data_IF_849001952387
#
_entry.id   IF_849001952387
#
_cell.length_a   1.000
_cell.length_b   1.000
_cell.length_c   1.000
_cell.angle_alpha   90.00
_cell.angle_beta   90.00
_cell.angle_gamma   90.00
#
_symmetry.space_group_name_H-M   'P 1'
#
loop_
_entity.id
_entity.type
_entity.pdbx_description
1 polymer ?
#
# COMPACT_ATOMS: atom_id res chain seq x y z
N UNK A 1 -13.57 -30.39 26.27
CA UNK A 1 -12.56 -29.67 25.24
C UNK A 1 -12.97 -30.34 24.10
N UNK A 2 -13.99 -29.95 23.08
CA UNK A 2 -13.59 -29.77 22.13
C UNK A 2 -12.83 -28.95 20.97
N UNK A 3 -11.69 -29.94 20.85
CA UNK A 3 -10.67 -28.59 20.08
C UNK A 3 -11.55 -28.50 18.51
N UNK A 4 -11.47 -26.89 18.35
CA UNK A 4 -11.66 -26.78 17.00
C UNK A 4 -10.58 -26.88 16.16
N UNK A 5 -11.43 -27.75 14.99
CA UNK A 5 -9.99 -28.11 13.78
C UNK A 5 -10.38 -26.70 12.69
N UNK A 6 -9.72 -26.03 12.37
CA UNK A 6 -9.81 -25.16 11.08
C UNK A 6 -9.98 -23.39 12.34
N UNK A 7 -10.07 -22.74 11.44
CA UNK A 7 -10.59 -21.37 11.90
C UNK A 7 -11.64 -21.04 12.25
N UNK A 8 -12.23 -20.63 13.39
CA UNK A 8 -13.18 -20.38 14.51
C UNK A 8 -13.53 -18.90 14.97
N UNK A 9 -15.17 -18.86 15.50
CA UNK A 9 -15.28 -17.76 16.63
C UNK A 9 -15.75 -18.39 17.60
N UNK A 10 -14.95 -18.53 18.56
CA UNK A 10 -15.46 -18.61 20.48
C UNK A 10 -15.89 -16.96 21.10
N UNK A 11 -17.00 -17.56 21.55
CA UNK A 11 -17.53 -16.57 22.46
C UNK A 11 -17.75 -17.17 23.71
N UNK A 12 -17.42 -16.56 25.01
CA UNK A 12 -17.06 -16.87 26.35
C UNK A 12 -18.41 -16.34 26.85
N UNK A 13 -18.96 -16.03 28.10
CA UNK A 13 -19.90 -15.75 28.91
C UNK A 13 -20.00 -14.57 30.12
N UNK A 14 -20.78 -14.24 30.78
CA UNK A 14 -20.20 -12.99 31.71
C UNK A 14 -19.55 -13.50 33.21
N UNK A 15 -18.97 -14.75 32.83
CA UNK A 15 -18.61 -15.65 34.00
C UNK A 15 -17.36 -16.17 33.67
N UNK A 16 -15.99 -16.39 34.44
CA UNK A 16 -14.71 -16.47 34.22
C UNK A 16 -14.85 -17.80 33.67
N UNK A 17 -14.28 -18.10 31.83
CA UNK A 17 -14.29 -18.88 31.11
C UNK A 17 -12.84 -19.19 30.83
N UNK A 18 -12.89 -20.60 30.15
CA UNK A 18 -11.55 -21.04 29.72
C UNK A 18 -11.68 -21.16 27.76
N UNK A 19 -11.53 -20.50 27.25
CA UNK A 19 -11.82 -20.65 25.64
C UNK A 19 -10.33 -21.31 25.16
N UNK A 20 -10.57 -22.07 24.11
CA UNK A 20 -9.52 -22.49 23.60
C UNK A 20 -9.94 -23.24 21.98
N UNK A 21 -8.87 -21.94 21.24
CA UNK A 21 -9.27 -22.26 19.87
C UNK A 21 -9.14 -23.47 18.76
N UNK A 22 -7.77 -23.95 19.25
CA UNK A 22 -6.52 -24.69 18.81
C UNK A 22 -6.07 -24.74 17.46
N UNK A 23 -5.93 -25.39 15.94
CA UNK A 23 -5.84 -25.57 15.26
C UNK A 23 -6.21 -24.51 14.01
N UNK A 24 -5.71 -23.55 13.17
CA UNK A 24 -6.53 -22.11 12.76
C UNK A 24 -6.58 -21.05 13.23
N UNK A 25 -6.55 -19.92 12.39
CA UNK A 25 -6.70 -18.86 12.86
C UNK A 25 -8.11 -18.43 13.27
N UNK A 26 -8.26 -18.48 14.64
CA UNK A 26 -9.62 -18.19 15.74
C UNK A 26 -9.65 -16.61 16.13
N UNK A 27 -10.61 -16.50 16.40
CA UNK A 27 -11.25 -14.76 17.36
C UNK A 27 -11.98 -15.70 18.48
N UNK A 28 -11.73 -14.77 19.43
CA UNK A 28 -12.08 -15.33 20.59
C UNK A 28 -12.45 -13.86 21.48
N UNK A 29 -13.67 -13.94 22.27
CA UNK A 29 -14.34 -13.06 22.82
C UNK A 29 -14.52 -13.22 24.09
N UNK A 30 -13.83 -13.50 25.18
CA UNK A 30 -14.14 -13.70 26.53
C UNK A 30 -15.50 -13.43 26.97
N UNK A 31 -15.93 -11.96 26.92
CA UNK A 31 -17.07 -11.12 27.48
C UNK A 31 -16.60 -10.98 28.20
N UNK A 32 -17.61 -10.94 29.79
CA UNK A 32 -17.01 -10.44 30.98
C UNK A 32 -16.66 -11.19 32.03
N UNK A 33 -15.45 -10.98 33.40
CA UNK A 33 -15.25 -11.88 33.90
C UNK A 33 -13.55 -11.80 33.61
N UNK A 34 -12.92 -12.87 34.59
CA UNK A 34 -11.60 -12.83 34.36
C UNK A 34 -10.76 -14.53 33.89
N UNK A 35 -11.11 -14.22 32.04
CA UNK A 35 -11.20 -15.39 31.28
C UNK A 35 -9.33 -15.82 31.05
N UNK A 36 -9.50 -17.18 30.38
CA UNK A 36 -8.49 -17.66 29.48
C UNK A 36 -8.72 -17.74 28.51
N UNK A 37 -7.99 -17.44 27.04
CA UNK A 37 -8.24 -16.99 26.08
C UNK A 37 -6.83 -17.56 25.42
N UNK A 38 -6.93 -18.97 24.65
CA UNK A 38 -5.39 -19.53 24.20
C UNK A 38 -6.31 -19.37 23.06
N UNK A 39 -5.62 -18.93 21.58
CA UNK A 39 -5.39 -18.95 20.30
C UNK A 39 -5.16 -20.64 19.73
N UNK A 40 -4.02 -20.78 20.17
CA UNK A 40 -3.37 -22.23 19.65
C UNK A 40 -2.40 -22.02 18.55
N UNK A 41 -2.74 -22.88 17.53
CA UNK A 41 -1.61 -22.85 16.54
C UNK A 41 -2.60 -21.66 15.33
N UNK A 42 -1.87 -20.82 14.94
CA UNK A 42 -2.25 -19.89 13.58
C UNK A 42 -1.95 -18.33 13.98
N UNK A 43 -2.91 -17.34 13.54
CA UNK A 43 -3.03 -16.33 13.73
C UNK A 43 -4.42 -15.83 14.97
N UNK A 44 -4.22 -15.68 15.84
CA UNK A 44 -5.34 -15.94 16.70
C UNK A 44 -5.44 -14.48 17.47
N UNK A 45 -6.62 -13.78 17.52
CA UNK A 45 -7.94 -12.89 17.72
C UNK A 45 -8.00 -13.06 19.27
N UNK A 46 -8.04 -12.14 20.02
CA UNK A 46 -8.67 -11.37 20.95
C UNK A 46 -9.42 -10.21 21.02
N UNK A 47 -10.51 -10.37 21.25
CA UNK A 47 -11.73 -9.20 20.72
C UNK A 47 -12.72 -8.69 21.38
N UNK A 48 -12.94 -7.10 21.89
CA UNK A 48 -12.94 -6.51 22.96
C UNK A 48 -14.37 -5.67 22.39
N UNK A 49 -15.05 -5.33 21.15
CA UNK A 49 -15.42 -4.70 20.24
C UNK A 49 -17.13 -4.02 21.14
N UNK A 50 -16.84 -4.54 22.16
CA UNK A 50 -18.26 -4.52 22.70
C UNK A 50 -17.78 -4.55 24.42
N UNK A 51 -16.78 -4.36 24.66
CA UNK A 51 -16.34 -3.57 25.44
C UNK A 51 -16.91 -2.25 26.43
N UNK A 52 -17.77 -2.06 27.57
CA UNK A 52 -17.97 -1.22 27.97
C UNK A 52 -17.55 -0.05 28.72
N UNK A 53 -16.00 -0.30 28.57
CA UNK A 53 -15.18 0.59 28.66
C UNK A 53 -13.60 0.43 28.14
N UNK A 54 -12.67 1.39 27.93
CA UNK A 54 -11.09 1.39 27.28
C UNK A 54 -10.90 -0.31 28.28
N UNK A 55 -10.24 -0.78 26.87
CA UNK A 55 -9.43 -1.90 27.60
C UNK A 55 -8.07 -1.49 27.93
N UNK A 56 -7.09 -2.27 28.45
CA UNK A 56 -5.68 -2.62 28.89
C UNK A 56 -5.20 -4.02 28.67
N UNK A 57 -4.60 -4.02 27.26
CA UNK A 57 -4.06 -4.95 26.52
C UNK A 57 -2.37 -5.03 26.26
N UNK A 58 -2.16 -5.92 26.83
CA UNK A 58 -0.38 -6.64 26.57
C UNK A 58 -0.20 -7.97 26.05
N UNK A 59 -0.20 -8.26 24.81
CA UNK A 59 0.59 -9.41 23.99
C UNK A 59 1.70 -10.18 24.67
N UNK A 60 2.76 -8.97 24.92
CA UNK A 60 4.09 -9.64 25.80
C UNK A 60 3.78 -10.02 26.90
N UNK A 61 3.01 -9.23 27.86
CA UNK A 61 2.82 -9.71 29.05
C UNK A 61 1.62 -10.75 29.10
N UNK A 62 1.07 -11.24 27.74
CA UNK A 62 0.05 -12.23 28.14
C UNK A 62 -1.33 -12.17 28.54
N UNK A 63 -1.56 -11.01 28.83
CA UNK A 63 -2.66 -10.25 30.07
C UNK A 63 -3.27 -8.84 29.21
N UNK A 64 -4.90 -9.25 29.30
CA UNK A 64 -5.53 -7.57 29.19
C UNK A 64 -5.71 -7.66 30.84
N UNK A 65 -5.12 -6.11 30.90
CA UNK A 65 -4.85 -6.31 32.27
C UNK A 65 -6.46 -5.54 32.88
N UNK A 66 -7.03 -4.98 32.37
CA UNK A 66 -8.51 -3.97 32.41
C UNK A 66 -9.23 -4.67 31.27
N UNK A 67 -10.24 -5.47 30.85
CA UNK A 67 -10.89 -6.06 29.84
C UNK A 67 -12.11 -5.01 29.58
N UNK A 68 -12.20 -4.07 30.65
CA UNK A 68 -13.24 -2.62 30.52
C UNK A 68 -14.46 -3.23 30.82
N UNK A 69 -14.69 -4.53 31.44
CA UNK A 69 -15.45 -4.95 32.58
C UNK A 69 -15.33 -4.94 34.05
N UNK A 70 -13.92 -4.38 34.10
CA UNK A 70 -13.28 -4.45 35.66
C UNK A 70 -12.86 -5.87 36.06
N UNK A 71 -12.62 -6.87 35.03
CA UNK A 71 -11.51 -8.07 35.48
C UNK A 71 -10.69 -7.79 34.28
N UNK A 72 -9.76 -9.33 34.56
CA UNK A 72 -8.73 -9.45 33.80
C UNK A 72 -8.70 -10.97 33.10
N UNK A 73 -8.17 -10.83 32.05
CA UNK A 73 -7.71 -11.89 31.06
C UNK A 73 -6.46 -12.50 31.09
N UNK A 74 -6.39 -13.55 30.90
CA UNK A 74 -5.18 -14.60 31.03
C UNK A 74 -4.98 -14.67 28.99
N UNK A 75 -4.18 -14.34 28.16
CA UNK A 75 -3.90 -14.16 26.84
C UNK A 75 -2.65 -15.41 26.29
N UNK A 76 -2.88 -16.59 26.28
CA UNK A 76 -1.97 -17.67 25.23
C UNK A 76 -2.28 -17.58 23.60
N UNK A 77 -0.79 -17.51 23.49
CA UNK A 77 -0.92 -18.17 22.09
C UNK A 77 -1.88 -16.72 21.24
N UNK A 78 -2.03 -15.62 21.32
CA UNK A 78 -2.42 -14.46 20.45
C UNK A 78 -1.76 -13.40 20.00
N UNK A 79 -2.44 -13.39 18.43
CA UNK A 79 -0.70 -12.55 17.81
C UNK A 79 -1.95 -11.36 17.48
N UNK A 80 -3.32 -11.28 17.65
CA UNK A 80 -4.35 -9.64 17.20
C UNK A 80 -4.88 -9.47 18.10
N UNK A 81 -5.26 -7.95 18.38
CA UNK A 81 -5.94 -7.67 19.62
C UNK A 81 -6.77 -6.94 18.88
N UNK A 82 -8.21 -7.11 19.16
CA UNK A 82 -9.00 -5.80 18.37
C UNK A 82 -9.81 -5.21 20.04
N UNK A 83 -9.43 -3.85 20.08
CA UNK A 83 -9.71 -2.89 20.73
C UNK A 83 -11.42 -2.95 21.18
N UNK A 84 -11.74 -2.23 21.86
CA UNK A 84 -13.40 -1.48 22.21
C UNK A 84 -13.26 -0.01 21.73
N UNK A 85 -14.92 0.19 21.44
CA UNK A 85 -15.02 2.02 20.93
C UNK A 85 -15.20 2.93 22.18
N UNK A 86 -13.89 2.61 22.78
CA UNK A 86 -13.41 3.37 23.77
C UNK A 86 -12.13 3.46 23.95
N UNK A 87 -11.56 4.56 24.23
CA UNK A 87 -9.83 4.86 24.40
C UNK A 87 -9.11 3.38 25.16
N UNK A 88 -8.43 3.02 24.48
CA UNK A 88 -7.65 1.58 24.38
C UNK A 88 -6.51 1.85 24.70
N UNK A 89 -5.32 1.01 25.37
CA UNK A 89 -4.40 0.91 25.55
C UNK A 89 -3.72 -0.52 25.08
N UNK A 90 -3.41 -1.01 23.72
CA UNK A 90 -2.84 -1.89 23.02
C UNK A 90 -1.06 -1.87 23.07
N UNK A 91 -0.72 -2.84 23.64
CA UNK A 91 0.65 -3.23 23.43
C UNK A 91 0.81 -4.79 22.50
N UNK A 92 1.95 -4.66 21.35
CA UNK A 92 2.40 -5.90 20.91
C UNK A 92 3.11 -6.59 22.03
N UNK A 93 3.86 -7.33 21.32
CA UNK A 93 5.20 -8.38 21.62
C UNK A 93 6.41 -8.31 20.98
N UNK A 94 7.44 -9.16 20.76
CA UNK A 94 8.23 -9.14 19.89
C UNK A 94 7.94 -9.94 18.82
N UNK A 95 7.10 -10.86 18.57
CA UNK A 95 6.80 -11.40 17.14
C UNK A 95 5.60 -10.08 16.48
N UNK A 96 5.65 -10.65 15.46
CA UNK A 96 4.82 -9.82 14.40
C UNK A 96 2.90 -9.80 14.80
N UNK A 97 2.44 -8.54 15.37
CA UNK A 97 1.70 -8.55 15.80
C UNK A 97 0.08 -7.82 14.99
N UNK A 98 -0.78 -7.87 15.43
CA UNK A 98 -2.19 -6.90 14.60
C UNK A 98 -2.81 -6.40 15.67
N UNK A 99 -2.73 -5.09 16.36
CA UNK A 99 -3.45 -4.18 16.72
C UNK A 99 -4.31 -3.32 16.11
N UNK A 100 -5.65 -2.96 16.89
CA UNK A 100 -6.91 -2.59 16.14
C UNK A 100 -7.30 -1.96 16.94
N UNK A 101 -7.49 -0.70 17.31
CA UNK A 101 -8.30 0.14 18.40
C UNK A 101 -9.63 0.19 17.59
N UNK A 102 -10.17 0.49 16.97
CA UNK A 102 -11.40 0.63 16.82
C UNK A 102 -12.25 2.04 17.11
N UNK A 103 -12.47 2.43 17.96
CA UNK A 103 -13.00 3.96 18.58
C UNK A 103 -12.70 4.70 19.43
N UNK A 104 -12.35 5.58 19.50
CA UNK A 104 -11.96 6.43 20.66
C UNK A 104 -10.43 7.09 20.76
N UNK A 105 -9.56 7.44 21.69
CA UNK A 105 -8.40 8.14 21.25
C UNK A 105 -7.53 7.09 22.21
N UNK A 106 -6.68 6.22 21.27
CA UNK A 106 -6.18 5.09 21.27
C UNK A 106 -4.52 5.21 21.56
N UNK A 107 -3.93 4.56 22.26
CA UNK A 107 -2.40 4.38 22.45
C UNK A 107 -1.92 2.81 22.27
N UNK A 108 -1.53 2.67 20.66
CA UNK A 108 -1.08 1.88 20.10
C UNK A 108 0.77 1.63 20.30
N UNK A 109 0.79 0.63 20.59
CA UNK A 109 2.64 0.09 20.77
C UNK A 109 3.09 -1.01 20.16
N UNK A 110 3.50 -1.48 19.41
CA UNK A 110 3.82 -2.42 18.28
C UNK A 110 4.89 -3.18 18.86
N UNK A 111 5.93 -2.60 19.81
CA UNK A 111 6.78 -2.74 20.15
C UNK A 111 7.60 -3.41 19.67
N UNK A 112 8.37 -4.80 19.20
CA UNK A 112 9.23 -5.15 18.31
C UNK A 112 8.68 -6.26 17.23
N UNK A 113 8.92 -6.28 16.26
CA UNK A 113 8.23 -7.18 15.25
C UNK A 113 8.05 -6.48 14.05
N UNK A 114 7.53 -6.84 12.99
CA UNK A 114 6.53 -5.94 11.71
C UNK A 114 5.25 -5.90 12.04
N UNK A 115 4.98 -5.25 13.10
CA UNK A 115 3.53 -4.82 12.82
C UNK A 115 2.56 -4.17 11.99
N UNK A 116 1.52 -4.71 12.23
CA UNK A 116 -0.09 -4.17 11.52
C UNK A 116 -0.60 -3.37 12.21
N UNK A 117 -1.15 -2.27 12.29
CA UNK A 117 -1.42 -1.00 13.36
C UNK A 117 -3.04 -0.44 12.89
N UNK A 118 -3.51 -0.44 13.31
CA UNK A 118 -5.06 0.73 13.26
C UNK A 118 -5.95 1.16 14.40
N UNK A 119 -5.08 2.61 14.31
CA UNK A 119 -6.01 3.33 15.05
C UNK A 119 -7.86 3.07 14.73
N UNK A 120 -8.06 3.50 13.66
CA UNK A 120 -9.55 3.26 12.89
C UNK A 120 -9.82 5.04 13.45
N UNK A 121 -10.67 5.09 14.00
CA UNK A 121 -11.66 6.01 14.73
C UNK A 121 -11.03 6.96 16.08
N UNK A 122 -10.64 8.40 15.78
CA UNK A 122 -9.85 8.47 16.72
C UNK A 122 -8.64 9.82 16.89
N UNK A 123 -8.49 9.72 17.94
CA UNK A 123 -7.11 10.62 18.16
C UNK A 123 -5.44 9.76 18.69
N UNK A 124 -5.31 9.05 17.61
CA UNK A 124 -4.63 7.98 18.35
C UNK A 124 -3.34 7.87 17.93
N UNK A 125 -2.40 7.56 18.99
CA UNK A 125 -1.27 7.78 19.46
C UNK A 125 -0.24 6.09 19.14
N UNK A 126 0.75 6.21 17.81
CA UNK A 126 0.98 4.86 17.61
C UNK A 126 2.55 5.28 17.42
N UNK A 127 2.79 3.89 18.01
CA UNK A 127 4.20 3.89 18.08
C UNK A 127 4.66 2.28 17.36
N UNK A 128 5.31 2.28 16.17
CA UNK A 128 5.56 0.61 15.10
C UNK A 128 6.37 -0.11 16.46
N UNK A 129 7.74 0.51 16.06
CA UNK A 129 8.79 0.41 17.66
C UNK A 129 10.55 -0.27 17.00
N UNK A 130 10.28 -1.70 17.25
CA UNK A 130 11.44 -1.93 16.42
C UNK A 130 11.26 -3.02 15.29
N UNK A 131 11.09 -2.85 14.12
CA UNK A 131 10.49 -4.11 13.46
C UNK A 131 10.05 -2.90 11.75
N UNK A 132 9.46 -3.74 10.84
CA UNK A 132 9.19 -2.49 9.60
C UNK A 132 7.96 -2.71 10.13
N UNK A 133 7.49 -1.55 10.48
CA UNK A 133 6.24 -1.56 10.75
C UNK A 133 5.04 -0.51 9.61
N UNK A 134 3.27 -1.56 9.60
CA UNK A 134 2.48 -0.57 9.13
C UNK A 134 1.63 0.01 9.45
N UNK A 135 0.88 1.27 9.84
CA UNK A 135 -0.31 1.97 9.76
C UNK A 135 -1.33 2.09 9.10
N UNK A 136 -2.33 1.28 9.01
CA UNK A 136 -3.59 0.86 8.13
C UNK A 136 -4.28 2.64 8.14
N UNK A 137 -4.94 3.33 7.35
CA UNK A 137 -5.99 3.92 7.00
C UNK A 137 -6.70 3.66 6.05
N UNK A 138 -7.96 4.19 6.27
CA UNK A 138 -9.24 3.61 5.34
C UNK A 138 -9.46 4.18 4.09
N UNK A 139 -9.10 5.70 3.90
CA UNK A 139 -9.11 6.39 3.02
C UNK A 139 -7.81 6.17 1.83
N UNK A 140 -7.92 6.87 0.76
CA UNK A 140 -6.94 6.83 -0.28
C UNK A 140 -5.81 8.51 0.42
N UNK A 141 -4.92 8.40 0.11
CA UNK A 141 -3.80 9.32 0.56
C UNK A 141 -4.33 10.94 0.55
N UNK A 142 -4.86 11.05 -0.93
CA UNK A 142 -5.57 12.59 -0.93
C UNK A 142 -6.17 13.05 0.11
N UNK A 143 -7.00 12.25 0.59
CA UNK A 143 -7.78 12.19 1.50
C UNK A 143 -7.81 12.49 3.07
N UNK A 144 -6.20 12.55 3.32
CA UNK A 144 -5.71 13.09 4.53
C UNK A 144 -4.74 14.33 4.38
N UNK A 145 -4.27 15.05 5.41
CA UNK A 145 -3.67 15.93 5.64
C UNK A 145 -1.94 15.19 6.44
N UNK A 146 -1.22 15.08 5.84
CA UNK A 146 0.08 14.39 6.27
C UNK A 146 0.66 15.07 6.79
N UNK A 147 1.77 15.45 7.95
CA UNK A 147 2.69 16.76 8.73
C UNK A 147 3.90 15.29 8.87
N UNK A 148 5.03 15.19 8.17
CA UNK A 148 6.40 14.41 8.79
C UNK A 148 7.36 15.29 9.34
N UNK A 149 7.92 14.71 10.56
CA UNK A 149 8.25 15.71 11.58
C UNK A 149 9.20 14.59 12.41
N UNK A 150 10.70 14.56 11.75
CA UNK A 150 11.94 13.87 12.10
C UNK A 150 11.41 11.97 11.65
N UNK A 151 11.24 11.49 12.66
CA UNK A 151 11.26 9.98 12.78
C UNK A 151 9.52 9.78 12.92
N UNK A 152 8.57 10.93 13.47
CA UNK A 152 7.30 10.77 13.20
C UNK A 152 6.45 11.57 12.49
N UNK A 153 5.42 11.47 12.64
CA UNK A 153 4.09 12.16 11.83
C UNK A 153 3.08 12.58 12.78
N UNK A 154 2.41 13.38 11.55
CA UNK A 154 0.82 13.63 12.60
C UNK A 154 -0.01 13.70 11.00
N UNK A 155 -1.37 12.88 11.08
CA UNK A 155 -1.82 12.45 10.34
C UNK A 155 -3.51 12.57 10.52
N UNK A 156 -3.87 13.77 9.71
CA UNK A 156 -5.43 14.01 9.71
C UNK A 156 -6.29 13.89 8.24
N UNK A 157 -7.57 13.21 8.87
CA UNK A 157 -8.32 12.88 8.25
C UNK A 157 -9.46 14.30 7.95
N UNK A 158 -9.07 14.17 6.26
CA UNK A 158 -10.27 15.03 5.93
C UNK A 158 -11.39 14.87 5.72
N UNK A 159 -12.31 13.20 5.93
CA UNK A 159 -13.24 13.19 4.69
C UNK A 159 -14.18 13.30 6.72
N UNK A 160 -15.62 13.71 5.93
CA UNK A 160 -16.99 13.58 7.14
C UNK A 160 -16.44 12.58 8.36
N UNK A 161 -17.05 13.12 9.74
CA UNK A 161 -17.19 12.23 10.58
C UNK A 161 -17.33 10.81 10.76
N UNK A 162 -18.03 10.02 9.97
CA UNK A 162 -18.94 8.56 9.57
C UNK A 162 -17.74 8.04 9.32
N UNK A 163 -16.98 7.79 8.71
CA UNK A 163 -15.78 6.62 8.18
C UNK A 163 -14.48 7.27 8.65
N UNK A 164 -13.98 8.48 9.29
CA UNK A 164 -12.87 9.32 9.24
C UNK A 164 -12.34 8.08 10.08
N UNK A 165 -10.79 8.47 9.50
CA UNK A 165 -9.72 7.70 11.07
C UNK A 165 -9.57 9.16 11.80
N UNK A 166 -9.74 10.09 11.96
CA UNK A 166 -9.63 11.18 13.01
C UNK A 166 -8.27 11.75 12.69
N UNK A 167 -7.88 11.88 14.02
CA UNK A 167 -6.14 12.61 13.75
C UNK A 167 -5.36 12.17 14.46
N UNK A 168 -4.39 11.63 14.04
CA UNK A 168 -3.14 10.38 14.51
C UNK A 168 -2.19 11.13 14.51
N UNK A 169 -1.21 10.79 15.76
CA UNK A 169 0.22 10.85 15.98
C UNK A 169 1.18 9.56 15.95
N UNK A 170 1.83 9.46 14.88
CA UNK A 170 2.91 7.97 15.18
C UNK A 170 4.56 8.39 15.19
N UNK A 171 5.06 7.30 15.49
CA UNK A 171 6.82 7.47 15.60
C UNK A 171 7.45 5.76 14.77
N UNK A 172 8.43 5.68 14.76
CA UNK A 172 8.64 4.77 14.33
C UNK A 172 7.60 3.49 13.17
N UNK A 173 7.03 4.23 12.63
CA UNK A 173 6.42 3.31 11.73
C UNK A 173 6.87 3.44 9.91
N UNK A 174 7.22 2.56 9.22
CA UNK A 174 8.30 2.74 8.22
C UNK A 174 6.85 2.83 7.02
N UNK A 175 6.09 2.20 7.17
CA UNK A 175 4.92 1.91 5.89
C UNK A 175 3.62 2.91 6.57
N UNK A 176 2.78 3.69 5.50
CA UNK A 176 1.38 4.34 6.07
C UNK A 176 0.65 3.53 4.97
N UNK A 177 -0.52 3.02 5.19
CA UNK A 177 -0.97 2.38 3.92
C UNK A 177 -2.24 2.49 3.64
N UNK A 178 -2.96 3.01 2.52
CA UNK A 178 -4.21 3.27 2.64
C UNK A 178 -4.68 2.52 1.45
N UNK A 179 -6.16 3.13 0.75
CA UNK A 179 -7.19 2.45 -0.11
C UNK A 179 -6.13 2.31 -1.26
N UNK A 180 -5.40 3.45 -1.83
CA UNK A 180 -4.68 3.86 -2.93
C UNK A 180 -3.33 3.30 -3.25
N UNK A 181 -2.93 3.26 -2.14
CA UNK A 181 -1.43 2.59 -1.91
C UNK A 181 -0.77 2.69 -0.83
N UNK A 182 0.65 2.83 -0.57
CA UNK A 182 1.30 3.05 0.51
C UNK A 182 2.56 4.32 0.33
N UNK A 183 2.67 4.83 1.13
CA UNK A 183 3.78 5.57 1.65
C UNK A 183 5.02 5.20 2.56
N UNK A 184 6.30 5.14 2.03
CA UNK A 184 7.37 4.43 2.48
C UNK A 184 8.28 5.11 3.21
N UNK A 185 8.34 4.91 4.13
CA UNK A 185 9.60 5.55 5.05
C UNK A 185 10.71 4.54 5.27
N UNK A 186 11.08 3.45 5.16
CA UNK A 186 11.84 2.39 5.03
C UNK A 186 13.08 2.57 4.13
N UNK A 187 14.12 3.04 4.53
CA UNK A 187 15.30 3.00 3.45
C UNK A 187 15.68 1.33 2.87
N UNK A 188 15.46 0.68 3.43
CA UNK A 188 15.48 -0.66 2.46
C UNK A 188 14.23 -1.48 1.62
N UNK A 189 13.23 -0.49 2.02
CA UNK A 189 12.00 -1.11 1.30
C UNK A 189 12.51 -1.10 -0.55
N UNK A 190 12.04 -1.91 -1.30
CA UNK A 190 12.16 -1.91 -2.94
C UNK A 190 11.82 -0.35 -2.97
N UNK A 191 11.14 0.32 -3.15
CA UNK A 191 11.01 1.59 -3.39
C UNK A 191 12.01 2.89 -2.89
N UNK A 192 12.44 2.74 -1.99
CA UNK A 192 13.64 3.03 -1.66
C UNK A 192 14.86 3.07 -2.33
N UNK A 193 14.85 1.54 -2.45
CA UNK A 193 15.76 0.98 -3.90
C UNK A 193 15.95 1.33 -5.08
N UNK A 194 14.96 1.48 -5.81
CA UNK A 194 14.59 1.69 -7.27
C UNK A 194 14.90 3.41 -6.88
N UNK A 195 13.91 4.55 -6.35
CA UNK A 195 15.28 5.75 -5.88
C UNK A 195 16.20 5.95 -5.98
N UNK A 196 16.80 5.22 -5.29
CA UNK A 196 18.47 5.31 -5.02
C UNK A 196 19.06 4.95 -6.66
N UNK A 197 18.69 3.76 -7.16
CA UNK A 197 19.44 3.41 -7.97
C UNK A 197 18.59 3.87 -9.45
N UNK A 198 17.76 4.68 -9.64
CA UNK A 198 17.41 5.48 -10.61
C UNK A 198 18.28 7.20 -10.61
N UNK A 199 18.73 7.60 -9.33
CA UNK A 199 19.61 8.79 -8.83
C UNK A 199 21.09 7.93 -9.10
N UNK A 200 21.57 7.31 -9.11
CA UNK A 200 22.74 6.42 -9.10
C UNK A 200 23.28 6.49 -10.68
N UNK A 201 22.15 5.72 -11.30
CA UNK A 201 22.24 5.57 -12.60
C UNK A 201 22.08 6.87 -14.10
N UNK A 202 20.85 7.74 -13.59
CA UNK A 202 20.51 8.07 -14.52
C UNK A 202 20.42 9.86 -13.66
N UNK A 203 20.97 9.85 -12.39
CA UNK A 203 21.00 11.13 -12.19
C UNK A 203 19.16 12.22 -11.86
N UNK A 204 18.36 11.47 -12.21
CA UNK A 204 17.42 12.29 -11.82
C UNK A 204 16.36 10.97 -10.54
N UNK A 205 14.64 11.93 -10.71
CA UNK A 205 13.73 10.88 -9.67
C UNK A 205 13.35 9.94 -11.07
N UNK A 206 12.52 8.74 -10.56
CA UNK A 206 12.07 8.30 -11.61
C UNK A 206 10.05 8.79 -11.99
N UNK A 207 9.93 8.32 -12.86
CA UNK A 207 8.40 8.78 -12.92
C UNK A 207 7.36 7.67 -12.23
N UNK A 208 6.67 7.93 -12.37
CA UNK A 208 5.58 7.19 -11.51
C UNK A 208 5.24 5.87 -11.78
N UNK A 209 4.83 5.47 -12.67
CA UNK A 209 4.85 4.63 -13.91
C UNK A 209 5.96 3.60 -14.26
N UNK A 210 7.69 4.20 -13.93
CA UNK A 210 8.82 3.36 -13.99
C UNK A 210 8.76 3.25 -12.39
N UNK A 211 8.50 4.21 -11.65
CA UNK A 211 8.86 3.63 -10.52
C UNK A 211 8.24 2.62 -9.80
N UNK A 212 6.92 2.38 -10.01
CA UNK A 212 6.02 1.61 -9.66
C UNK A 212 6.27 -0.39 -10.42
N UNK A 213 6.66 0.16 -11.87
CA UNK A 213 6.96 -1.25 -12.40
C UNK A 213 8.44 -1.58 -11.91
N UNK A 214 9.48 -0.99 -11.80
CA UNK A 214 10.51 -1.49 -10.81
C UNK A 214 10.57 -2.09 -9.69
N UNK A 215 9.60 -1.43 -8.98
CA UNK A 215 9.20 -1.92 -7.51
C UNK A 215 8.39 -3.17 -7.27
N UNK A 216 7.60 -3.61 -8.53
CA UNK A 216 7.01 -4.88 -8.82
C UNK A 216 7.51 -5.75 -8.99
N UNK A 217 8.89 -5.54 -10.31
CA UNK A 217 9.69 -6.37 -10.28
C UNK A 217 11.02 -6.41 -8.96
N UNK A 218 11.17 -6.03 -8.90
CA UNK A 218 12.05 -6.16 -6.91
C UNK A 218 11.43 -7.35 -6.34
N UNK A 219 10.02 -6.99 -5.67
CA UNK A 219 9.27 -7.36 -5.26
C UNK A 219 8.90 -9.51 -5.45
N UNK A 220 8.71 -9.03 -6.89
CA UNK A 220 8.88 -10.45 -7.59
C UNK A 220 10.16 -10.96 -7.63
N UNK A 221 11.01 -11.03 -7.34
CA UNK A 221 12.18 -11.28 -7.10
C UNK A 221 13.43 -10.60 -8.22
N UNK A 222 13.33 -10.48 -8.78
CA UNK A 222 14.21 -9.69 -9.77
C UNK A 222 15.40 -8.75 -8.96
N UNK A 223 16.78 -9.59 -9.28
CA UNK A 223 17.53 -8.37 -8.44
C UNK A 223 17.89 -7.04 -9.05
N UNK A 224 18.45 -6.22 -8.21
CA UNK A 224 18.59 -5.13 -8.64
C UNK A 224 19.64 -4.72 -9.35
N UNK A 225 20.65 -5.70 -9.83
CA UNK A 225 21.58 -5.99 -10.49
C UNK A 225 21.40 -6.21 -12.03
N UNK A 226 19.90 -6.62 -12.25
CA UNK A 226 19.12 -6.75 -13.70
C UNK A 226 18.45 -5.32 -13.93
N UNK A 227 18.10 -4.79 -12.92
CA UNK A 227 17.81 -3.12 -13.16
C UNK A 227 18.95 -2.37 -13.16
N UNK A 228 19.79 -2.53 -12.58
CA UNK A 228 21.22 -1.55 -13.23
C UNK A 228 21.76 -1.71 -14.63
N UNK A 229 21.59 -3.49 -14.86
CA UNK A 229 21.73 -3.53 -16.20
C UNK A 229 20.78 -3.00 -17.13
N UNK A 230 19.82 -3.23 -16.93
CA UNK A 230 18.48 -2.67 -17.89
C UNK A 230 18.82 -0.69 -18.16
N UNK A 231 19.17 -0.11 -16.69
CA UNK A 231 19.36 1.14 -17.15
C UNK A 231 20.68 1.57 -17.84
N UNK A 232 21.55 0.81 -17.22
CA UNK A 232 22.86 0.71 -18.03
C UNK A 232 22.70 0.56 -19.78
N UNK A 233 21.85 -0.39 -20.10
CA UNK A 233 21.44 -0.17 -21.74
C UNK A 233 20.94 0.63 -22.00
N UNK A 234 20.32 1.62 -21.50
CA UNK A 234 18.83 1.97 -21.95
C UNK A 234 19.22 3.33 -23.08
N UNK A 235 18.26 3.70 -23.88
CA UNK A 235 18.35 4.76 -25.13
C UNK A 235 18.70 5.98 -24.46
N UNK A 236 18.21 6.37 -23.02
CA UNK A 236 18.00 7.11 -21.67
C UNK A 236 19.53 7.70 -21.13
N UNK A 237 20.07 6.62 -20.65
CA UNK A 237 21.67 6.30 -20.55
C UNK A 237 22.34 6.75 -20.99
N UNK A 238 22.39 6.14 -22.32
CA UNK A 238 23.21 6.69 -23.66
C UNK A 238 23.29 8.18 -24.11
N UNK A 239 22.20 8.07 -24.01
CA UNK A 239 21.81 10.01 -24.33
C UNK A 239 22.46 10.81 -23.60
N UNK A 240 22.06 10.39 -21.64
CA UNK A 240 22.30 11.66 -20.79
C UNK A 240 23.99 11.32 -20.65
N UNK A 241 24.18 10.59 -20.72
CA UNK A 241 25.95 10.28 -20.88
C UNK A 241 26.92 10.01 -21.43
N UNK A 242 26.46 9.69 -22.89
CA UNK A 242 27.02 8.99 -23.93
C UNK A 242 27.09 7.59 -23.56
N UNK A 243 28.10 7.03 -24.93
CA UNK A 243 29.05 5.69 -24.57
C UNK A 243 29.90 5.59 -23.21
N UNK A 244 29.78 4.98 -22.45
CA UNK A 244 30.81 4.95 -21.22
C UNK A 244 32.44 4.19 -22.20
N UNK A 245 32.95 4.59 -22.82
CA UNK A 245 34.34 4.45 -22.85
C UNK A 245 35.20 3.24 -22.47
N UNK A 246 35.50 3.92 -21.07
CA UNK A 246 36.41 2.44 -20.30
C UNK A 246 35.65 2.69 -18.76
N UNK A 247 35.93 1.93 -18.03
CA UNK A 247 35.70 1.44 -16.67
C UNK A 247 36.36 2.91 -16.01
N UNK A 248 37.05 3.75 -16.33
CA UNK A 248 37.67 4.89 -15.16
C UNK A 248 36.62 5.99 -15.38
N UNK A 249 36.00 5.94 -16.75
CA UNK A 249 34.82 6.97 -16.97
C UNK A 249 33.59 6.60 -16.14
N UNK A 250 33.50 5.51 -16.39
CA UNK A 250 32.50 4.71 -15.65
C UNK A 250 32.25 4.82 -14.11
N UNK A 251 33.24 4.43 -13.05
CA UNK A 251 33.40 5.58 -12.05
C UNK A 251 33.24 6.27 -11.71
N UNK A 252 34.13 7.29 -12.42
CA UNK A 252 33.81 8.96 -11.90
C UNK A 252 32.47 9.45 -12.37
N UNK A 253 31.62 8.91 -13.31
CA UNK A 253 30.28 9.06 -13.58
C UNK A 253 29.27 8.74 -12.40
N UNK A 254 29.77 7.58 -11.44
CA UNK A 254 28.66 6.99 -10.66
C UNK A 254 29.60 7.81 -9.35
N UNK A 255 30.73 8.49 -8.69
CA UNK A 255 31.46 9.20 -8.25
C UNK A 255 30.34 11.13 -8.41
N UNK A 256 29.90 10.92 -9.58
CA UNK A 256 29.35 12.23 -9.89
C UNK A 256 28.19 12.29 -9.11
N UNK A 257 27.80 11.46 -10.00
CA UNK A 257 25.70 10.95 -9.93
C UNK A 257 25.36 10.38 -8.31
N UNK A 258 26.33 10.15 -7.73
CA UNK A 258 25.69 9.59 -6.05
C UNK A 258 26.44 10.62 -5.05
N UNK A 259 27.82 11.14 -5.42
CA UNK A 259 28.37 11.77 -4.11
C UNK A 259 28.41 13.16 -4.78
N UNK A 260 28.68 13.57 -5.78
CA UNK A 260 28.37 15.49 -6.33
C UNK A 260 30.07 15.43 -6.02
N UNK A 261 30.58 14.42 -6.36
CA UNK A 261 31.97 14.79 -6.12
C UNK A 261 33.26 13.57 -6.95
N UNK A 262 34.62 14.22 -7.43
CA UNK A 262 35.04 13.11 -7.56
C UNK A 262 35.67 12.33 -6.62
N UNK A 263 36.26 10.87 -6.73
CA UNK A 263 36.17 9.98 -5.87
C UNK A 263 38.07 10.26 -5.82
N UNK A 264 38.01 9.85 -4.67
CA UNK A 264 39.72 9.47 -3.81
C UNK A 264 40.06 8.98 -4.55
N UNK A 265 41.51 8.88 -4.37
CA UNK A 265 42.32 8.15 -5.86
C UNK A 265 42.82 6.84 -5.05
N UNK A 266 42.17 6.45 -4.12
CA UNK A 266 42.12 4.95 -2.83
C UNK A 266 40.77 4.08 -3.40
N UNK A 267 39.51 5.26 -3.07
CA UNK A 267 38.28 4.34 -3.73
C UNK A 267 38.25 4.33 -5.53
N UNK A 268 38.74 4.97 -6.12
CA UNK A 268 38.53 5.18 -7.11
C UNK A 268 39.50 4.16 -7.94
N UNK A 269 40.48 3.64 -7.81
CA UNK A 269 41.25 2.81 -7.95
C UNK A 269 40.46 1.46 -7.44
N UNK A 270 39.95 1.30 -6.31
CA UNK A 270 39.77 0.11 -6.05
C UNK A 270 38.08 -0.55 -7.01
N UNK A 271 37.31 -0.14 -7.27
CA UNK A 271 36.51 0.32 -8.08
C UNK A 271 36.93 -0.08 -10.11
N UNK A 272 38.05 0.37 -9.87
CA UNK A 272 38.45 0.37 -11.51
C UNK A 272 39.42 -1.25 -11.11
N UNK A 273 39.88 -1.87 -10.22
CA UNK A 273 40.40 -2.80 -9.76
C UNK A 273 39.50 -4.47 -9.64
N UNK A 274 38.46 -3.90 -9.46
CA UNK A 274 37.49 -4.93 -9.34
C UNK A 274 36.42 -5.07 -10.31
N UNK A 275 36.39 -3.71 -11.29
CA UNK A 275 35.48 -3.97 -12.51
C UNK A 275 36.78 -4.53 -14.07
N UNK A 276 37.98 -4.60 -13.57
CA UNK A 276 39.23 -4.87 -14.16
C UNK A 276 39.17 -6.60 -14.03
N UNK A 277 39.25 -6.90 -12.48
CA UNK A 277 38.95 -8.20 -12.42
C UNK A 277 37.86 -8.94 -12.88
N UNK A 278 36.66 -8.48 -13.24
CA UNK A 278 35.27 -9.21 -13.89
C UNK A 278 34.34 -8.88 -13.03
N UNK A 279 34.45 -8.26 -12.10
CA UNK A 279 32.91 -7.39 -11.56
C UNK A 279 32.64 -6.98 -13.05
N UNK A 280 30.74 -6.84 -12.61
CA UNK A 280 29.82 -6.29 -13.67
C UNK A 280 29.80 -4.65 -13.51
N UNK A 281 29.41 -4.24 -14.86
CA UNK A 281 29.19 -2.66 -14.24
C UNK A 281 28.35 -2.67 -13.20
N UNK A 282 27.00 -3.71 -13.52
CA UNK A 282 25.80 -3.28 -12.99
C UNK A 282 25.91 -3.54 -11.20
N UNK A 283 26.12 -4.61 -10.90
CA UNK A 283 26.95 -4.73 -9.10
C UNK A 283 27.31 -3.30 -8.68
N UNK A 284 28.27 -3.00 -9.40
CA UNK A 284 29.15 -1.69 -9.21
C UNK A 284 28.12 -0.52 -8.79
N UNK A 285 27.19 -0.59 -10.07
CA UNK A 285 26.27 0.77 -9.45
C UNK A 285 25.69 0.09 -8.90
N UNK A 286 24.49 -0.75 -8.17
CA UNK A 286 24.08 -1.35 -7.08
C UNK A 286 24.94 -1.23 -5.62
N UNK A 287 26.34 -1.79 -5.68
CA UNK A 287 27.07 -1.28 -4.67
C UNK A 287 27.20 0.63 -4.54
N UNK A 288 27.61 0.86 -5.67
CA UNK A 288 27.24 2.48 -5.32
C UNK A 288 26.29 3.44 -4.82
N UNK A 289 24.85 2.63 -6.09
CA UNK A 289 23.51 3.12 -5.00
C UNK A 289 23.44 3.15 -3.68
N UNK A 290 23.92 1.53 -2.99
CA UNK A 290 23.72 1.22 -1.55
C UNK A 290 24.46 1.19 -0.75
N UNK A 291 25.59 2.50 -1.51
CA UNK A 291 26.22 2.82 -0.09
C UNK A 291 26.16 3.05 0.78
N UNK A 292 26.68 3.15 2.02
CA UNK A 292 26.13 4.25 3.25
C UNK A 292 26.25 6.04 3.27
N UNK A 293 26.99 5.92 2.33
CA UNK A 293 27.31 7.77 1.89
C UNK A 293 26.37 8.10 0.69
N UNK A 294 25.80 7.05 0.05
CA UNK A 294 24.26 7.40 -0.95
C UNK A 294 23.19 7.11 -0.22
N UNK A 295 23.19 6.34 0.88
CA UNK A 295 21.97 5.94 1.41
C UNK A 295 21.97 7.57 2.28
N UNK A 296 23.00 8.04 2.73
CA UNK A 296 22.93 9.51 3.86
C UNK A 296 22.20 10.03 3.00
N UNK A 297 22.98 10.67 1.62
CA UNK A 297 22.82 11.36 1.12
C UNK A 297 21.18 11.54 0.35
N UNK A 298 20.21 10.43 0.26
CA UNK A 298 19.16 10.17 0.38
C UNK A 298 18.24 10.28 0.93
N UNK A 299 18.78 10.06 2.56
CA UNK A 299 18.36 10.06 3.44
C UNK A 299 16.55 11.05 3.80
N UNK A 300 17.09 12.12 2.84
CA UNK A 300 15.80 13.23 3.36
C UNK A 300 14.78 12.79 2.28
N UNK A 301 14.72 12.60 1.20
CA UNK A 301 13.63 11.50 -0.12
C UNK A 301 12.85 10.48 0.71
N UNK A 302 14.06 9.17 1.59
CA UNK A 302 12.99 8.53 2.28
C UNK A 302 11.75 9.31 3.59
N UNK A 303 12.62 10.29 4.48
CA UNK A 303 12.13 10.84 5.51
C UNK A 303 11.03 11.61 4.89
N UNK A 304 10.71 12.15 3.82
CA UNK A 304 9.39 12.60 3.17
C UNK A 304 8.58 11.48 3.18
N UNK A 305 8.73 10.10 2.76
CA UNK A 305 8.31 9.27 1.81
C UNK A 305 8.10 8.85 0.48
N UNK A 306 8.25 7.73 0.16
CA UNK A 306 7.95 7.65 -1.27
C UNK A 306 6.54 6.78 -1.30
N UNK A 307 5.93 7.43 -2.93
CA UNK A 307 4.78 7.43 -3.01
C UNK A 307 4.53 5.80 -3.92
N UNK A 308 4.66 4.41 -3.00
CA UNK A 308 3.79 3.51 -3.76
C UNK A 308 2.87 3.35 -4.42
N UNK A 309 2.34 3.98 -5.04
CA UNK A 309 0.82 3.87 -5.62
C UNK A 309 0.27 2.38 -6.41
N UNK A 310 -0.82 1.60 -5.61
CA UNK A 310 -1.42 0.76 -6.38
C UNK A 310 -1.50 0.62 -7.85
N UNK A 311 -1.30 0.00 -8.75
CA UNK A 311 -1.47 0.19 -10.24
C UNK A 311 -3.12 -0.21 -10.01
N UNK A 312 -3.38 -1.38 -9.58
CA UNK A 312 -4.57 -1.74 -9.81
C UNK A 312 -5.84 -1.14 -8.98
N UNK A 313 -5.11 -0.25 -8.24
CA UNK A 313 -6.04 0.95 -8.06
C UNK A 313 -6.43 1.92 -8.72
N UNK A 314 -5.86 2.46 -9.54
CA UNK A 314 -5.35 3.34 -10.76
C UNK A 314 -6.28 2.70 -11.83
N UNK A 315 -6.24 1.42 -12.20
CA UNK A 315 -6.78 0.67 -13.16
C UNK A 315 -8.40 0.76 -12.51
N UNK A 316 -8.86 0.01 -11.71
CA UNK A 316 -10.31 0.38 -11.20
C UNK A 316 -10.78 1.74 -11.21
N UNK A 317 -10.06 2.56 -10.36
CA UNK A 317 -10.60 3.83 -10.77
C UNK A 317 -10.89 4.77 -11.93
N UNK A 318 -10.35 4.38 -13.06
CA UNK A 318 -10.32 4.24 -14.23
C UNK A 318 -12.07 3.29 -14.61
N UNK A 319 -11.69 2.70 -14.55
CA UNK A 319 -13.14 1.59 -14.66
C UNK A 319 -14.59 2.12 -14.14
N UNK A 320 -14.20 2.70 -13.38
CA UNK A 320 -15.35 4.01 -12.26
C UNK A 320 -15.83 4.82 -12.86
N UNK A 321 -14.46 5.43 -13.34
CA UNK A 321 -15.03 6.43 -13.86
C UNK A 321 -15.34 6.44 -15.56
N UNK A 322 -14.79 5.06 -16.36
CA UNK A 322 -15.37 4.63 -17.90
C UNK A 322 -17.60 4.41 -17.73
N UNK A 323 -17.22 3.82 -16.57
CA UNK A 323 -18.32 3.07 -16.68
C UNK A 323 -19.88 4.12 -15.85
N UNK A 324 -19.00 4.87 -15.01
CA UNK A 324 -20.24 5.28 -14.24
C UNK A 324 -20.27 6.88 -14.07
N UNK A 325 -19.03 7.24 -15.02
CA UNK A 325 -18.96 9.15 -15.03
C UNK A 325 -18.32 9.74 -13.83
N UNK A 326 -17.72 8.92 -12.83
CA UNK A 326 -17.36 9.10 -11.33
C UNK A 326 -15.88 8.12 -10.67
N UNK A 327 -15.18 9.22 -9.89
CA UNK A 327 -14.29 8.36 -9.53
C UNK A 327 -15.19 7.37 -7.98
N UNK A 328 -14.13 6.09 -7.64
CA UNK A 328 -14.46 5.79 -6.63
C UNK A 328 -14.68 6.22 -5.29
N UNK A 329 -15.67 5.46 -4.01
CA UNK A 329 -15.32 5.72 -2.50
C UNK A 329 -14.19 4.01 -2.50
N UNK A 330 -13.82 4.62 -1.50
CA UNK A 330 -12.46 3.97 -0.20
C UNK A 330 -12.85 2.80 -0.39
N UNK A 331 -14.02 2.34 0.22
CA UNK A 331 -14.18 0.98 0.16
C UNK A 331 -14.56 -0.14 -0.82
N UNK A 332 -15.57 0.71 -1.85
CA UNK A 332 -15.77 -0.03 -3.62
C UNK A 332 -14.38 0.01 -4.29
N UNK A 333 -13.17 0.84 -4.54
CA UNK A 333 -12.10 0.92 -4.49
C UNK A 333 -11.62 -0.69 -4.09
N UNK A 334 -11.16 -0.29 -2.35
CA UNK A 334 -10.70 -1.87 -1.63
C UNK A 334 -11.31 -2.94 -2.46
N UNK A 335 -12.36 -3.03 -2.48
CA UNK A 335 -13.04 -4.50 -2.61
C UNK A 335 -12.25 -5.14 -3.92
N UNK A 336 -12.52 -4.24 -5.11
CA UNK A 336 -11.78 -4.86 -6.25
C UNK A 336 -10.35 -4.73 -6.80
N UNK A 337 -9.81 -3.57 -5.99
CA UNK A 337 -8.06 -3.91 -5.32
C UNK A 337 -7.45 -4.85 -4.72
N UNK A 338 -8.19 -5.55 -3.66
CA UNK A 338 -7.93 -6.43 -2.82
C UNK A 338 -7.99 -7.86 -4.03
N UNK A 339 -9.26 -7.73 -4.32
CA UNK A 339 -9.68 -9.61 -5.30
C UNK A 339 -8.49 -9.15 -6.36
N UNK A 340 -7.72 -7.76 -7.04
CA UNK A 340 -6.98 -7.99 -8.45
C UNK A 340 -5.17 -8.53 -7.90
N UNK A 341 -5.02 -7.96 -6.78
CA UNK A 341 -3.93 -7.79 -6.58
C UNK A 341 -3.76 -9.97 -5.47
N UNK A 342 -4.89 -9.65 -5.31
CA UNK A 342 -4.93 -11.63 -4.50
C UNK A 342 -5.38 -12.38 -6.16
N UNK A 343 -4.71 -11.89 -7.24
CA UNK A 343 -5.14 -12.91 -8.33
C UNK A 343 -6.58 -13.80 -8.46
N UNK A 344 -7.15 -12.84 -7.68
CA UNK A 344 -9.09 -13.33 -7.85
C UNK A 344 -9.50 -13.04 -8.68
N UNK A 345 -9.22 -11.69 -9.41
CA UNK A 345 -10.24 -10.75 -10.35
C UNK A 345 -9.26 -9.91 -11.72
N UNK A 346 -9.45 -10.05 -12.62
CA UNK A 346 -9.18 -9.61 -13.84
C UNK A 346 -9.61 -8.37 -13.76
N UNK A 347 -9.34 -7.12 -14.37
CA UNK A 347 -9.96 -6.00 -14.86
C UNK A 347 -11.09 -6.22 -15.98
N UNK A 348 -11.30 -7.22 -16.33
CA UNK A 348 -12.31 -7.35 -17.74
C UNK A 348 -13.56 -8.24 -16.52
N UNK A 349 -12.99 -9.04 -15.73
CA UNK A 349 -14.18 -9.28 -14.91
C UNK A 349 -14.90 -8.39 -14.26
N UNK A 350 -13.78 -7.10 -13.45
CA UNK A 350 -14.50 -6.01 -12.53
C UNK A 350 -15.38 -4.87 -13.83
N UNK A 351 -14.98 -4.95 -15.14
CA UNK A 351 -15.83 -4.16 -15.99
C UNK A 351 -17.25 -4.95 -15.81
N UNK A 352 -16.91 -5.97 -16.25
CA UNK A 352 -18.54 -7.04 -16.55
C UNK A 352 -18.70 -7.03 -15.03
N UNK A 353 -18.47 -7.03 -14.27
CA UNK A 353 -19.21 -6.85 -12.81
C UNK A 353 -20.08 -5.49 -12.76
N UNK A 354 -19.08 -4.40 -13.20
CA UNK A 354 -19.95 -3.09 -13.45
C UNK A 354 -20.51 -2.85 -14.17
N UNK A 355 -21.08 -3.19 -15.32
CA UNK A 355 -21.78 -3.01 -16.29
C UNK A 355 -23.15 -4.19 -16.11
N UNK A 356 -22.60 -5.41 -14.70
CA UNK A 356 -24.25 -6.05 -14.73
C UNK A 356 -24.75 -5.81 -13.33
N UNK A 357 -23.98 -4.50 -12.74
CA UNK A 357 -24.39 -4.04 -11.58
C UNK A 357 -26.28 -3.15 -11.54
N UNK A 358 -25.95 -3.34 -10.49
CA UNK A 358 -27.71 -3.16 -10.20
C UNK A 358 -27.38 -1.26 -10.56
N UNK A 359 -26.83 -0.52 -9.98
CA UNK A 359 -26.34 0.74 -9.93
C UNK A 359 -25.82 1.23 -11.82
N UNK A 360 -25.73 0.17 -12.96
CA UNK A 360 -25.48 0.37 -13.85
C UNK A 360 -26.87 0.27 -14.46
N UNK A 361 -27.51 -0.62 -13.91
CA UNK A 361 -28.99 -0.59 -14.61
C UNK A 361 -30.04 0.35 -14.14
N UNK A 362 -29.42 1.04 -12.87
CA UNK A 362 -29.72 2.21 -12.06
C UNK A 362 -29.62 3.56 -12.98
N UNK A 363 -28.60 4.00 -13.55
CA UNK A 363 -27.96 5.12 -14.21
C UNK A 363 -28.89 5.44 -14.85
N UNK A 364 -28.31 4.01 -16.26
CA UNK A 364 -28.71 3.75 -18.03
C UNK A 364 -29.89 3.15 -18.10
N UNK A 365 -30.69 2.13 -17.29
CA UNK A 365 -31.40 1.06 -17.92
C UNK A 365 -31.02 0.37 -18.57
N UNK A 366 -31.54 -0.08 -19.94
CA UNK A 366 -31.41 -1.32 -20.90
C UNK A 366 -31.06 -0.30 -21.86
N UNK A 367 -29.30 -0.15 -22.21
CA UNK A 367 -29.03 0.03 -23.84
C UNK A 367 -28.81 -0.46 -24.45
N UNK A 368 -28.89 -0.15 -25.46
CA UNK A 368 -28.65 -0.78 -26.83
C UNK A 368 -26.81 -1.09 -27.26
N UNK A 369 -26.09 -1.54 -27.87
CA UNK A 369 -24.96 -1.33 -28.57
C UNK A 369 -24.37 -0.34 -28.58
N UNK A 370 -24.96 0.40 -29.13
CA UNK A 370 -24.58 2.42 -29.89
C UNK A 370 -25.05 3.16 -29.08
N UNK A 371 -26.06 2.90 -27.95
CA UNK A 371 -26.17 3.91 -26.66
C UNK A 371 -25.37 3.83 -25.42
N UNK A 372 -24.88 2.22 -25.54
CA UNK A 372 -23.66 2.30 -24.86
C UNK A 372 -22.36 2.20 -25.46
N UNK A 373 -22.41 2.18 -26.38
CA UNK A 373 -20.50 2.99 -26.64
C UNK A 373 -20.82 4.63 -26.48
N UNK A 374 -22.24 5.23 -26.72
CA UNK A 374 -22.26 6.99 -26.59
C UNK A 374 -21.94 7.47 -24.99
N UNK A 375 -22.58 6.37 -24.65
CA UNK A 375 -22.18 6.32 -22.89
C UNK A 375 -20.85 6.31 -22.70
N UNK A 376 -20.18 5.47 -23.26
CA UNK A 376 -18.61 5.54 -22.63
C UNK A 376 -17.88 6.73 -23.22
N UNK A 377 -18.36 6.98 -24.32
CA UNK A 377 -17.69 8.16 -24.67
C UNK A 377 -17.96 9.18 -23.42
N UNK A 378 -18.71 9.83 -23.76
CA UNK A 378 -19.58 10.89 -22.48
C UNK A 378 -18.84 10.48 -21.17
N UNK A 379 -18.86 9.39 -20.86
CA UNK A 379 -18.14 9.19 -19.32
C UNK A 379 -16.76 9.11 -19.54
N UNK A 380 -15.65 8.54 -20.27
CA UNK A 380 -14.52 8.65 -20.56
C UNK A 380 -13.57 9.93 -20.69
N UNK A 381 -13.79 10.17 -22.06
CA UNK A 381 -13.38 11.24 -22.85
C UNK A 381 -14.35 12.67 -23.07
N UNK A 382 -15.35 13.03 -22.01
CA UNK A 382 -16.28 14.35 -21.65
C UNK A 382 -16.71 15.06 -23.11
N UNK A 383 -17.12 13.54 -24.00
CA UNK A 383 -17.61 14.53 -25.19
C UNK A 383 -18.36 13.52 -26.35
N UNK A 384 -19.53 13.97 -26.85
CA UNK A 384 -20.07 13.06 -27.74
C UNK A 384 -18.87 12.22 -28.75
N UNK A 385 -19.46 11.02 -28.88
CA UNK A 385 -18.59 10.11 -29.89
C UNK A 385 -18.50 10.83 -31.73
N UNK A 386 -17.54 10.83 -32.18
CA UNK A 386 -17.57 10.82 -33.80
C UNK A 386 -17.67 10.12 -34.19
N UNK A 387 -18.74 10.17 -35.46
CA UNK A 387 -19.20 8.82 -36.46
C UNK A 387 -18.57 7.79 -36.63
N UNK A 388 -17.04 7.96 -36.64
CA UNK A 388 -16.55 7.28 -36.80
C UNK A 388 -16.11 5.94 -36.33
N UNK A 389 -15.65 6.24 -35.06
CA UNK A 389 -15.29 6.07 -33.62
C UNK A 389 -16.87 5.27 -32.76
N UNK A 390 -18.10 5.72 -33.21
CA UNK A 390 -18.72 5.21 -32.15
C UNK A 390 -19.38 3.91 -33.34
N UNK A 391 -19.47 4.25 -34.99
CA UNK A 391 -19.49 2.85 -35.75
C UNK A 391 -18.97 1.85 -35.70
N UNK A 392 -17.40 2.15 -35.17
CA UNK A 392 -16.55 0.92 -34.76
C UNK A 392 -16.85 0.43 -33.84
N UNK A 393 -16.82 0.69 -32.75
CA UNK A 393 -17.71 0.09 -31.17
C UNK A 393 -18.44 -0.47 -31.23
N UNK A 394 -19.88 0.08 -31.86
CA UNK A 394 -20.87 -0.46 -32.36
C UNK A 394 -20.83 -1.92 -32.80
N UNK A 395 -20.09 -1.72 -34.13
CA UNK A 395 -19.88 -2.70 -34.88
C UNK A 395 -18.90 -4.25 -34.28
N UNK A 396 -18.09 -3.36 -33.49
CA UNK A 396 -17.28 -4.99 -32.61
C UNK A 396 -18.26 -5.25 -31.59
N UNK A 397 -19.18 -4.50 -30.67
CA UNK A 397 -20.15 -5.01 -30.34
C UNK A 397 -21.12 -6.04 -31.07
N UNK A 398 -21.75 -5.79 -31.79
CA UNK A 398 -22.68 -6.35 -33.09
C UNK A 398 -21.86 -8.13 -33.32
N UNK A 399 -20.22 -7.60 -33.43
CA UNK A 399 -19.65 -8.58 -34.05
C UNK A 399 -19.21 -9.78 -32.67
N UNK A 400 -19.63 -9.57 -31.65
CA UNK A 400 -19.64 -10.28 -30.14
C UNK A 400 -18.57 -9.95 -29.17
N UNK A 401 -17.79 -8.93 -29.51
CA UNK A 401 -17.10 -8.44 -28.44
C UNK A 401 -17.63 -8.16 -27.15
N UNK A 402 -17.00 -8.12 -25.89
CA UNK A 402 -17.97 -7.66 -24.58
C UNK A 402 -17.99 -6.67 -24.54
N UNK A 403 -19.16 -6.26 -23.76
CA UNK A 403 -19.19 -4.50 -23.05
C UNK A 403 -17.85 -4.39 -22.18
N UNK A 404 -17.32 -5.38 -21.39
CA UNK A 404 -16.64 -6.00 -20.60
C UNK A 404 -15.04 -5.57 -21.46
N UNK A 405 -14.90 -5.83 -22.55
CA UNK A 405 -13.65 -5.76 -22.85
C UNK A 405 -13.61 -4.28 -23.81
N UNK A 406 -14.57 -3.61 -24.02
CA UNK A 406 -14.87 -2.21 -24.49
C UNK A 406 -14.87 -1.47 -23.47
N UNK A 407 -15.00 -1.40 -22.32
CA UNK A 407 -15.00 -0.45 -21.50
C UNK A 407 -13.39 -1.00 -20.69
N UNK A 408 -12.98 -1.82 -20.75
CA UNK A 408 -11.35 -1.59 -21.01
C UNK A 408 -10.80 -1.01 -21.74
N UNK A 409 -10.96 -1.05 -22.87
CA UNK A 409 -10.36 -0.49 -23.72
C UNK A 409 -10.43 1.00 -23.89
N UNK A 410 -11.65 1.26 -23.91
CA UNK A 410 -11.77 3.13 -23.49
C UNK A 410 -10.98 3.18 -21.73
N UNK A 411 -11.37 2.71 -20.73
CA UNK A 411 -10.52 2.86 -19.45
C UNK A 411 -9.14 2.82 -19.81
N UNK A 412 -7.87 2.20 -20.13
CA UNK A 412 -7.12 1.85 -20.45
C UNK A 412 -6.79 2.90 -22.22
N UNK A 413 -7.65 3.13 -22.71
CA UNK A 413 -6.78 4.42 -23.84
C UNK A 413 -6.11 5.53 -23.29
N UNK A 414 -5.23 5.71 -24.21
CA UNK A 414 -3.98 6.40 -23.67
C UNK A 414 -4.82 8.18 -23.57
N UNK A 415 -5.79 8.75 -24.46
CA UNK A 415 -6.50 9.82 -24.30
C UNK A 415 -7.34 9.56 -22.96
N UNK A 416 -7.93 8.58 -22.06
CA UNK A 416 -8.26 8.69 -20.97
C UNK A 416 -7.30 8.54 -19.71
N UNK A 417 -6.44 8.01 -20.00
CA UNK A 417 -5.18 8.13 -18.80
C UNK A 417 -4.30 9.24 -18.40
N UNK A 418 -4.48 9.62 -19.51
CA UNK A 418 -4.16 11.41 -19.94
C UNK A 418 -5.43 12.33 -19.42
N UNK A 419 -6.23 12.22 -19.40
CA UNK A 419 -7.46 13.10 -18.47
C UNK A 419 -7.28 12.91 -17.12
N UNK A 420 -7.60 11.91 -16.88
CA UNK A 420 -8.05 11.37 -15.34
C UNK A 420 -6.45 11.60 -14.98
N UNK A 421 -5.31 11.61 -15.23
CA UNK A 421 -4.08 11.54 -14.48
C UNK A 421 -3.79 12.92 -13.41
N UNK A 422 -4.23 13.69 -13.44
CA UNK A 422 -4.52 14.79 -11.94
C UNK A 422 -5.50 14.14 -11.08
N UNK A 423 -6.10 13.28 -11.23
CA UNK A 423 -7.09 12.62 -10.41
C UNK A 423 -6.75 11.35 -9.85
N UNK A 424 -6.32 10.48 -10.84
CA UNK A 424 -5.93 9.36 -10.12
C UNK A 424 -4.14 9.12 -9.78
N UNK A 425 -3.28 10.04 -11.00
CA UNK A 425 -1.92 9.08 -11.06
C UNK A 425 -0.92 10.69 -11.00
N UNK A 426 -1.38 11.48 -9.95
CA UNK A 426 -0.73 12.67 -10.06
C UNK A 426 0.96 12.21 -9.69
N UNK A 427 1.98 12.97 -10.27
CA UNK A 427 3.32 12.94 -9.70
C UNK A 427 3.50 14.00 -9.30
N UNK A 428 2.54 15.20 -8.92
CA UNK A 428 2.92 16.17 -7.86
C UNK A 428 2.58 15.67 -6.27
N UNK A 429 3.53 15.70 -5.30
CA UNK A 429 4.03 15.24 -4.31
C UNK A 429 3.13 15.85 -3.66
N UNK A 430 1.94 16.87 -3.32
CA UNK A 430 0.72 17.63 -2.48
C UNK A 430 -0.39 17.15 -2.92
N UNK A 431 -0.24 16.06 -3.95
CA UNK A 431 -1.62 15.40 -5.37
C UNK A 431 -1.36 14.32 -4.85
N UNK A 432 -0.70 12.99 -4.83
CA UNK A 432 -0.21 11.96 -4.91
C UNK A 432 -2.05 10.97 -4.49
N UNK A 433 -2.04 10.04 -4.86
CA UNK A 433 -3.22 9.53 -4.82
C UNK A 433 -4.22 9.66 -5.74
N UNK A 434 -5.34 8.71 -5.39
CA UNK A 434 -6.57 9.06 -6.01
C UNK A 434 -7.59 9.46 -5.24
N UNK A 435 -8.05 10.83 -6.23
CA UNK A 435 -9.73 11.63 -5.74
C UNK A 435 -10.48 10.84 -5.39
N UNK A 436 -11.07 11.00 -4.34
CA UNK A 436 -12.19 10.29 -4.34
C UNK A 436 -13.85 10.62 -4.34
N UNK A 437 -14.65 10.42 -4.51
CA UNK A 437 -16.42 10.86 -5.00
C UNK A 437 -16.85 11.39 -3.92
#
# INVERSE_FOLDING_TARGET
MAIISGNGALFGTDAADQITGGDGNDTLTGGAGADVLNGGSGVDFAEYPNSPSGIEASIAAGVVGNDGTGSSDTLISIEGIVGSLNNDRLVGSALPDVLIGLGGADTIDGAAGDDLLRGSSGADQIAGGDGIDTAFYSGGLRSYALAVTGAGFTITDNRSAGDADGTDAGVGVEILSFADGRLVFDANDPAARVVRLYEAALDRAPDQAGLNAWIGAVQGGQPLSGLASGFLASDEFRARFGAIGDNGAYVDRLYQNVLGRAGDAAGRESWLGALNAGTSRADVLVAFSESAENKAGTAALVQNGIWDRSEAAAEVARLYDTVFGRLPDAPGLGVWKTAIEAGQASLVQVADAFTASAEFRGQYGVLNNRDFAEALYVNTLDRAADQAGLEYWTGALNSGLSRAEVVLAFSESREHVALTAANIQSENPGQYGILFA
#
